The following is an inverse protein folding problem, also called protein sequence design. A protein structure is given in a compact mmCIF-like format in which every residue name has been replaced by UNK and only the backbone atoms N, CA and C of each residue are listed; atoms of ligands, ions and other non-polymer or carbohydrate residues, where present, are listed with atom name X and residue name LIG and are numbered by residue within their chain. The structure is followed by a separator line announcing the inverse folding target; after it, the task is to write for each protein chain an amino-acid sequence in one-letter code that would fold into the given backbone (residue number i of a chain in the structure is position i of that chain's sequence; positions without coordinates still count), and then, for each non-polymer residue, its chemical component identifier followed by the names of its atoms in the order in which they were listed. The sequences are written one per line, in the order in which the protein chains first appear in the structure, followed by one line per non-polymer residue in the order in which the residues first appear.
data_IF_600391668169
#
_entry.id   IF_600391668169
#
_cell.length_a   1.000
_cell.length_b   1.000
_cell.length_c   1.000
_cell.angle_alpha   90.00
_cell.angle_beta   90.00
_cell.angle_gamma   90.00
#
_symmetry.space_group_name_H-M   'P 1'
#
loop_
_entity.id
_entity.type
_entity.pdbx_description
1 polymer ?
#
# COMPACT_ATOMS: atom_id res chain seq x y z
N UNK A 1 22.02 -41.80 19.77
CA UNK A 1 23.18 -40.71 19.41
C UNK A 1 22.29 -39.84 18.89
N UNK A 2 22.51 -38.67 20.59
CA UNK A 2 22.21 -37.68 20.34
C UNK A 2 23.29 -36.65 19.27
N UNK A 3 22.75 -35.86 18.62
CA UNK A 3 23.68 -34.82 17.72
C UNK A 3 22.92 -33.27 18.54
N UNK A 4 23.82 -32.87 19.17
CA UNK A 4 23.61 -31.06 19.61
C UNK A 4 24.79 -30.14 18.27
N UNK A 5 24.65 -29.37 18.51
CA UNK A 5 24.73 -28.27 17.72
C UNK A 5 24.23 -27.90 16.78
N UNK A 6 23.43 -26.55 16.46
CA UNK A 6 24.04 -25.47 16.22
C UNK A 6 23.29 -23.83 16.44
N UNK A 7 23.93 -23.14 16.94
CA UNK A 7 22.82 -22.02 17.73
C UNK A 7 23.65 -20.93 16.62
N UNK A 8 22.30 -20.44 15.81
CA UNK A 8 22.29 -19.55 15.02
C UNK A 8 22.04 -18.13 15.30
N UNK A 9 23.38 -17.17 15.87
CA UNK A 9 23.26 -16.11 16.07
C UNK A 9 22.82 -15.17 14.67
N UNK A 10 21.67 -14.70 14.81
CA UNK A 10 20.89 -13.92 13.72
C UNK A 10 21.68 -12.09 14.03
N UNK A 11 22.93 -11.95 13.68
CA UNK A 11 23.11 -10.51 13.44
C UNK A 11 22.14 -9.39 12.83
N UNK A 12 21.79 -8.26 13.26
CA UNK A 12 20.93 -7.21 12.97
C UNK A 12 21.82 -6.79 12.25
N UNK A 13 21.33 -6.32 10.78
CA UNK A 13 21.96 -5.27 10.27
C UNK A 13 21.32 -3.72 10.41
N UNK A 14 22.66 -2.98 11.82
CA UNK A 14 21.56 -1.98 11.75
C UNK A 14 22.10 -1.10 10.17
N UNK A 15 20.58 -0.84 10.20
CA UNK A 15 20.47 0.46 9.01
C UNK A 15 20.41 1.47 9.37
N UNK A 16 21.38 2.20 9.71
CA UNK A 16 21.41 3.71 9.65
C UNK A 16 21.04 4.28 8.47
N UNK A 17 19.86 5.04 8.19
CA UNK A 17 19.62 5.66 6.84
C UNK A 17 19.18 7.29 7.88
N UNK A 18 20.83 8.33 7.58
CA UNK A 18 20.69 9.88 7.24
C UNK A 18 20.07 10.38 6.44
N UNK A 19 18.88 10.92 6.08
CA UNK A 19 18.41 11.63 5.26
C UNK A 19 17.02 12.16 5.44
N UNK A 20 16.78 13.58 6.28
CA UNK A 20 17.25 14.79 5.19
C UNK A 20 15.77 15.37 4.25
N UNK A 21 15.17 16.45 4.94
CA UNK A 21 14.18 17.49 4.58
C UNK A 21 12.87 16.58 4.08
N UNK A 22 12.57 17.10 5.26
CA UNK A 22 11.04 18.00 4.67
C UNK A 22 10.66 18.66 5.59
N UNK A 23 10.74 19.87 6.03
CA UNK A 23 9.99 20.82 6.51
C UNK A 23 8.93 21.26 5.83
N UNK A 24 7.49 20.86 6.11
CA UNK A 24 6.62 21.52 5.84
C UNK A 24 6.21 22.02 7.08
N UNK A 25 7.07 23.27 7.04
CA UNK A 25 6.39 24.82 7.81
C UNK A 25 4.83 25.23 7.14
N UNK A 26 4.11 24.65 8.18
CA UNK A 26 2.67 24.57 8.16
C UNK A 26 2.46 26.06 8.75
N UNK A 27 2.62 26.88 8.57
CA UNK A 27 2.44 28.75 9.55
C UNK A 27 0.91 28.57 10.16
N UNK A 28 0.80 27.69 11.15
CA UNK A 28 -0.48 27.88 11.97
C UNK A 28 -0.09 29.61 12.33
N UNK A 29 -0.92 30.54 12.03
CA UNK A 29 -0.85 31.59 12.06
C UNK A 29 -1.56 32.07 13.53
N UNK A 30 -0.61 31.61 14.54
CA UNK A 30 -2.02 31.73 15.67
C UNK A 30 -1.39 33.41 15.60
N UNK A 31 -2.79 34.30 15.90
CA UNK A 31 -3.15 35.54 15.89
C UNK A 31 -2.47 35.65 17.39
N UNK A 32 -1.81 36.36 17.68
CA UNK A 32 -1.31 37.35 18.42
C UNK A 32 -2.13 37.79 19.33
N UNK A 33 -2.82 36.87 20.50
CA UNK A 33 -3.49 37.83 21.40
C UNK A 33 -2.72 38.26 22.12
N UNK A 34 -2.47 39.66 21.61
CA UNK A 34 -2.06 40.40 22.85
C UNK A 34 -3.20 40.86 23.83
N UNK A 35 -2.87 40.68 25.09
CA UNK A 35 -3.93 41.35 25.91
C UNK A 35 -3.70 42.78 26.49
N UNK A 36 -4.77 43.19 25.60
CA UNK A 36 -5.09 45.02 26.15
C UNK A 36 -5.00 45.21 27.07
N UNK A 37 -4.26 45.97 28.13
CA UNK A 37 -3.55 46.69 28.93
C UNK A 37 -5.30 47.10 29.65
N UNK A 38 -5.53 46.09 30.09
CA UNK A 38 -6.96 46.72 31.09
C UNK A 38 -6.34 47.40 32.32
N UNK A 39 -6.53 48.66 31.84
CA UNK A 39 -6.43 49.53 33.25
C UNK A 39 -8.03 49.64 34.03
N UNK A 40 -7.55 49.15 34.83
CA UNK A 40 -8.71 49.31 36.05
C UNK A 40 -9.25 50.69 36.44
N UNK A 41 -10.29 51.09 36.74
CA UNK A 41 -11.16 52.30 37.03
C UNK A 41 -10.24 52.36 38.28
N UNK A 42 -9.34 53.33 38.75
CA UNK A 42 -9.26 53.62 40.12
C UNK A 42 -10.68 54.14 41.38
N UNK A 43 -11.56 54.51 40.41
CA UNK A 43 -12.49 55.58 41.46
C UNK A 43 -13.81 54.57 41.70
N UNK A 44 -13.75 53.67 42.43
CA UNK A 44 -14.75 53.14 43.77
C UNK A 44 -14.93 53.51 44.70
N UNK A 45 -16.03 54.35 45.24
CA UNK A 45 -15.81 54.97 46.65
C UNK A 45 -16.07 53.65 47.37
N UNK A 46 -15.30 53.31 48.24
CA UNK A 46 -15.37 52.57 49.25
C UNK A 46 -16.31 52.93 50.59
N UNK A 47 -17.11 51.98 50.36
CA UNK A 47 -18.18 52.26 51.90
C UNK A 47 -19.45 51.12 51.81
N UNK A 48 -17.89 49.97 51.63
CA UNK A 48 -18.70 48.35 52.01
C UNK A 48 -18.55 48.23 53.54
N UNK A 49 -19.40 48.25 54.52
CA UNK A 49 -19.43 48.18 55.84
C UNK A 49 -19.22 46.42 55.97
N UNK A 50 -17.56 46.20 56.24
CA UNK A 50 -17.43 44.94 56.31
C UNK A 50 -17.77 44.53 58.11
N UNK A 51 -19.20 43.33 58.01
CA UNK A 51 -19.91 42.56 59.00
C UNK A 51 -18.39 41.91 58.82
N UNK A 52 -17.72 41.90 59.60
CA UNK A 52 -16.54 40.77 60.30
C UNK A 52 -17.06 39.33 60.37
N UNK A 53 -16.91 38.72 58.91
CA UNK A 53 -17.18 37.17 59.28
C UNK A 53 -16.14 36.02 59.89
N UNK A 54 -16.62 35.98 61.19
CA UNK A 54 -15.59 34.93 62.26
C UNK A 54 -15.35 33.97 61.13
N UNK A 55 -13.95 33.87 61.03
CA UNK A 55 -13.09 32.41 60.14
C UNK A 55 -13.35 31.62 61.66
N UNK A 56 -14.59 30.50 61.19
CA UNK A 56 -14.62 29.03 61.31
C UNK A 56 -13.42 28.33 61.16
N UNK A 57 -12.62 28.81 61.56
CA UNK A 57 -10.83 27.70 61.24
C UNK A 57 -11.56 26.40 61.18
N UNK A 58 -11.65 25.93 59.85
CA UNK A 58 -12.43 23.90 60.39
C UNK A 58 -10.75 23.35 60.62
N UNK A 59 -10.41 23.35 61.98
CA UNK A 59 -9.13 22.47 62.40
C UNK A 59 -9.20 21.30 61.77
N UNK A 60 -10.16 20.78 60.57
CA UNK A 60 -10.30 19.12 60.29
C UNK A 60 -8.98 19.10 59.40
N UNK A 61 -8.37 18.21 60.20
CA UNK A 61 -7.28 17.21 60.02
C UNK A 61 -6.24 17.16 58.42
N UNK A 62 -5.04 16.95 58.57
CA UNK A 62 -4.15 16.88 57.42
C UNK A 62 -4.79 15.35 56.25
N UNK A 63 -5.60 14.74 57.06
CA UNK A 63 -6.17 13.60 56.37
C UNK A 63 -6.86 13.73 54.90
N UNK A 64 -7.25 14.64 54.78
CA UNK A 64 -8.31 15.08 53.58
C UNK A 64 -7.47 15.67 52.57
N UNK A 65 -5.95 15.69 52.75
CA UNK A 65 -4.48 16.36 51.55
C UNK A 65 -4.42 15.27 51.48
N UNK A 66 -3.58 13.80 52.15
CA UNK A 66 -3.36 12.75 51.46
C UNK A 66 -4.97 12.21 50.23
N UNK A 67 -5.75 12.35 50.87
CA UNK A 67 -6.91 11.74 50.54
C UNK A 67 -7.19 12.08 49.36
N UNK A 68 -7.25 13.20 48.68
CA UNK A 68 -7.16 14.02 47.46
C UNK A 68 -6.09 13.71 46.69
N UNK A 69 -4.59 13.53 47.27
CA UNK A 69 -3.25 13.06 45.96
C UNK A 69 -4.08 11.76 45.62
N UNK A 70 -4.36 10.89 46.47
CA UNK A 70 -4.71 9.26 46.11
C UNK A 70 -6.19 9.76 45.10
N UNK A 71 -6.77 9.96 45.47
CA UNK A 71 -7.78 10.42 44.37
C UNK A 71 -7.66 10.52 42.96
N UNK A 72 -6.69 12.10 42.61
CA UNK A 72 -6.32 12.17 41.87
C UNK A 72 -4.80 11.28 40.92
N UNK A 73 -4.21 10.69 41.57
CA UNK A 73 -3.44 9.76 41.08
C UNK A 73 -4.63 8.19 40.32
N UNK A 74 -5.39 7.83 41.30
CA UNK A 74 -6.34 6.84 40.95
C UNK A 74 -6.83 7.34 39.58
N UNK A 75 -7.28 8.59 39.81
CA UNK A 75 -7.98 8.98 38.52
C UNK A 75 -6.99 9.07 37.18
N UNK A 76 -6.01 9.36 37.29
CA UNK A 76 -4.95 9.57 36.53
C UNK A 76 -4.68 8.32 35.62
N UNK A 77 -4.28 7.53 36.86
CA UNK A 77 -4.26 5.52 35.89
C UNK A 77 -5.14 5.73 35.29
N UNK A 78 -6.73 5.41 35.59
CA UNK A 78 -7.84 5.01 35.34
C UNK A 78 -7.99 5.94 33.70
N UNK A 79 -7.63 6.80 34.08
CA UNK A 79 -7.55 7.60 32.70
C UNK A 79 -6.64 7.73 31.81
N UNK A 80 -5.21 6.79 31.88
CA UNK A 80 -4.36 6.29 30.85
C UNK A 80 -4.96 4.78 30.79
N UNK A 81 -5.23 3.93 31.54
CA UNK A 81 -5.63 2.83 31.19
C UNK A 81 -6.52 2.67 30.21
N UNK A 82 -8.12 3.37 30.24
CA UNK A 82 -8.80 4.09 29.06
C UNK A 82 -8.57 4.41 28.26
N UNK A 83 -7.61 5.24 28.21
CA UNK A 83 -6.60 6.38 27.14
C UNK A 83 -6.36 5.00 26.09
N UNK A 84 -5.34 3.86 26.97
CA UNK A 84 -4.51 2.71 26.47
C UNK A 84 -5.79 1.60 25.69
N UNK A 85 -6.94 1.62 26.26
CA UNK A 85 -8.11 0.40 25.82
C UNK A 85 -8.82 1.18 24.43
N UNK A 86 -8.73 2.49 24.29
CA UNK A 86 -9.53 3.04 23.61
C UNK A 86 -8.84 3.17 22.53
N UNK A 87 -7.11 3.68 22.75
CA UNK A 87 -6.27 3.90 21.29
C UNK A 87 -6.22 2.53 20.59
N UNK A 88 -6.15 1.26 21.43
CA UNK A 88 -5.92 -0.07 21.00
C UNK A 88 -6.96 -0.03 20.08
N UNK A 89 -8.19 0.33 20.52
CA UNK A 89 -9.38 -0.19 19.87
C UNK A 89 -9.28 0.69 18.16
N UNK A 90 -9.28 1.52 18.74
CA UNK A 90 -9.13 2.81 17.28
C UNK A 90 -7.86 1.93 16.29
N UNK A 91 -7.14 2.02 16.97
CA UNK A 91 -5.90 1.01 16.40
C UNK A 91 -6.28 -0.32 15.33
N UNK A 92 -6.86 -0.81 16.15
CA UNK A 92 -7.73 -2.25 15.65
C UNK A 92 -8.57 -2.15 14.84
N UNK A 93 -9.78 -1.02 14.49
CA UNK A 93 -10.85 -0.73 13.67
C UNK A 93 -9.94 -0.15 12.50
N UNK A 94 -9.00 0.75 12.59
CA UNK A 94 -8.03 1.31 11.47
C UNK A 94 -7.36 0.21 10.51
N UNK A 95 -6.76 -1.11 11.24
CA UNK A 95 -6.44 -2.06 10.14
C UNK A 95 -7.22 -3.05 9.79
N UNK A 96 -8.24 -3.26 10.65
CA UNK A 96 -9.35 -4.01 10.16
C UNK A 96 -10.06 -3.21 8.69
N UNK A 97 -9.78 -1.97 8.74
CA UNK A 97 -10.63 -1.11 7.67
C UNK A 97 -9.59 -0.94 6.89
N UNK A 98 -8.01 -0.97 6.71
CA UNK A 98 -7.11 -1.06 5.83
C UNK A 98 -7.24 -2.16 4.90
N UNK A 99 -7.47 -3.21 6.08
CA UNK A 99 -6.86 -4.87 5.44
C UNK A 99 -8.56 -5.15 4.13
N UNK A 100 -9.31 -4.81 4.54
CA UNK A 100 -10.84 -4.75 4.09
C UNK A 100 -10.35 -4.07 2.86
N UNK A 101 -9.77 -2.76 3.06
CA UNK A 101 -9.29 -1.73 1.45
C UNK A 101 -8.67 -2.63 0.48
N UNK A 102 -7.53 -3.23 1.25
CA UNK A 102 -6.47 -4.14 0.61
C UNK A 102 -7.26 -5.21 -0.12
N UNK A 103 -8.06 -6.03 0.70
CA UNK A 103 -8.90 -6.71 -0.24
C UNK A 103 -9.39 -7.00 -1.48
N UNK A 104 -10.38 -5.43 -0.78
CA UNK A 104 -11.54 -5.08 -1.87
C UNK A 104 -10.47 -5.07 -3.29
N UNK A 105 -9.44 -3.92 -2.90
CA UNK A 105 -8.59 -3.46 -4.20
C UNK A 105 -7.37 -4.91 -5.11
N UNK A 106 -7.11 -6.28 -4.18
CA UNK A 106 -6.47 -7.42 -4.87
C UNK A 106 -7.83 -8.18 -5.41
N UNK A 107 -8.94 -7.94 -5.47
CA UNK A 107 -10.22 -9.10 -5.58
C UNK A 107 -10.82 -7.68 -7.04
N UNK A 108 -10.69 -6.58 -7.55
CA UNK A 108 -10.66 -5.45 -8.32
C UNK A 108 -9.64 -5.89 -9.28
N UNK A 109 -8.31 -6.25 -8.66
CA UNK A 109 -7.14 -6.55 -9.61
C UNK A 109 -7.33 -7.78 -10.34
N UNK A 110 -8.00 -9.03 -9.39
CA UNK A 110 -8.43 -10.40 -9.98
C UNK A 110 -9.24 -10.04 -10.89
N UNK A 111 -10.30 -9.35 -10.68
CA UNK A 111 -11.39 -9.06 -11.58
C UNK A 111 -10.95 -8.37 -13.11
N UNK A 112 -9.77 -7.99 -12.88
CA UNK A 112 -9.31 -7.17 -14.46
C UNK A 112 -8.61 -8.16 -14.95
N UNK A 113 -8.14 -9.14 -14.37
CA UNK A 113 -7.39 -10.12 -14.72
C UNK A 113 -5.89 -10.26 -14.71
N UNK A 114 -5.67 -9.03 -13.69
CA UNK A 114 -3.96 -8.94 -12.84
C UNK A 114 -3.26 -9.45 -12.02
N UNK A 115 -3.51 -10.94 -12.58
CA UNK A 115 -3.13 -12.08 -11.66
C UNK A 115 -1.55 -12.16 -11.13
N UNK A 116 -0.21 -11.16 -11.68
CA UNK A 116 0.97 -11.17 -10.68
C UNK A 116 1.14 -10.41 -10.22
N UNK A 117 -0.48 -8.96 -10.78
CA UNK A 117 -0.26 -7.62 -9.53
C UNK A 117 -0.50 -8.17 -8.14
N UNK A 118 -2.10 -9.13 -8.53
CA UNK A 118 -3.04 -9.80 -7.24
C UNK A 118 -1.90 -10.73 -6.54
N UNK A 119 -0.92 -11.26 -7.15
CA UNK A 119 -0.56 -12.20 -6.69
C UNK A 119 0.84 -12.00 -5.48
N UNK A 120 1.73 -10.38 -6.52
CA UNK A 120 2.28 -9.63 -5.43
C UNK A 120 1.61 -9.72 -4.15
N UNK A 121 0.86 -8.43 -4.14
CA UNK A 121 -0.40 -8.28 -3.09
C UNK A 121 -0.88 -9.33 -1.83
N UNK A 122 -1.24 -10.00 -2.43
CA UNK A 122 -1.40 -11.20 -2.06
C UNK A 122 -0.33 -11.90 -0.98
N UNK A 123 1.25 -12.01 -1.22
CA UNK A 123 2.07 -12.43 -0.72
C UNK A 123 2.59 -11.39 0.89
N UNK A 124 2.19 -9.89 0.39
CA UNK A 124 2.05 -8.92 1.60
C UNK A 124 0.93 -8.88 2.26
N UNK A 125 0.15 -9.49 1.49
CA UNK A 125 -1.28 -9.51 2.65
C UNK A 125 -0.75 -11.15 3.35
N UNK A 126 -0.72 -12.19 2.86
CA UNK A 126 -0.03 -13.28 3.79
C UNK A 126 0.91 -13.29 4.46
N UNK A 127 1.86 -12.38 4.66
CA UNK A 127 3.07 -12.14 5.19
C UNK A 127 2.66 -11.13 6.72
N UNK A 128 1.55 -10.30 6.38
CA UNK A 128 0.76 -9.07 7.27
C UNK A 128 0.24 -10.01 7.98
N UNK A 129 -0.42 -10.65 7.69
CA UNK A 129 -1.49 -11.45 8.41
C UNK A 129 -1.61 -12.70 7.69
N UNK A 130 -1.09 -13.61 9.26
CA UNK A 130 -0.97 -15.02 8.36
C UNK A 130 -1.91 -15.65 9.08
N UNK A 131 -2.94 -16.66 8.24
CA UNK A 131 -3.90 -17.19 9.28
C UNK A 131 -5.66 -16.64 8.72
N UNK A 132 -5.63 -15.38 7.56
CA UNK A 132 -6.46 -14.83 8.08
C UNK A 132 -7.18 -14.92 7.18
N UNK A 133 -8.98 -15.40 7.24
CA UNK A 133 -9.66 -16.25 6.44
C UNK A 133 -9.75 -15.53 4.99
N UNK A 134 -9.74 -13.96 4.63
CA UNK A 134 -10.13 -13.13 3.96
C UNK A 134 -8.77 -13.41 2.79
N UNK A 135 -7.74 -13.32 3.20
CA UNK A 135 -6.83 -13.56 2.23
C UNK A 135 -6.18 -15.36 1.69
N UNK A 136 -6.67 -16.35 2.40
CA UNK A 136 -7.06 -17.31 2.18
C UNK A 136 -8.44 -17.68 1.17
N UNK A 137 -9.22 -17.36 1.00
CA UNK A 137 -10.26 -16.99 0.07
C UNK A 137 -9.76 -16.61 -1.03
N UNK A 138 -8.98 -15.18 -1.02
CA UNK A 138 -8.49 -14.59 -2.16
C UNK A 138 -7.44 -15.66 -3.13
N UNK A 139 -7.01 -16.03 -2.24
CA UNK A 139 -5.62 -16.99 -2.57
C UNK A 139 -6.22 -18.36 -3.60
N UNK A 140 -7.52 -18.92 -3.15
CA UNK A 140 -8.46 -19.74 -3.75
C UNK A 140 -9.43 -19.15 -4.92
N UNK A 141 -9.59 -18.38 -4.87
CA UNK A 141 -10.38 -17.29 -5.74
C UNK A 141 -8.94 -17.58 -6.68
N UNK A 142 -7.95 -16.64 -6.49
CA UNK A 142 -6.80 -16.44 -7.52
C UNK A 142 -6.23 -17.98 -8.06
N UNK A 143 -6.02 -18.91 -7.40
CA UNK A 143 -5.76 -20.37 -8.02
C UNK A 143 -7.03 -21.33 -8.58
N UNK A 144 -7.79 -20.50 -8.25
CA UNK A 144 -9.22 -21.49 -9.11
C UNK A 144 -9.22 -20.65 -10.52
N UNK A 145 -9.08 -19.34 -10.73
CA UNK A 145 -9.35 -18.70 -11.95
C UNK A 145 -8.25 -18.66 -12.71
N UNK A 146 -6.66 -19.27 -12.04
CA UNK A 146 -5.28 -19.61 -12.53
C UNK A 146 -5.98 -21.30 -13.41
N UNK A 147 -6.59 -22.04 -13.13
CA UNK A 147 -6.95 -23.32 -13.27
C UNK A 147 -7.60 -23.33 -14.76
N UNK A 148 -8.74 -22.42 -14.05
CA UNK A 148 -9.75 -21.96 -15.35
C UNK A 148 -9.08 -21.06 -16.53
N UNK A 149 -7.93 -20.72 -16.18
CA UNK A 149 -7.25 -20.26 -17.55
C UNK A 149 -6.90 -21.34 -18.53
N UNK A 150 -5.92 -21.89 -17.53
CA UNK A 150 -4.83 -23.07 -17.96
C UNK A 150 -5.53 -24.08 -18.66
N UNK A 151 -7.07 -24.83 -18.11
CA UNK A 151 -8.05 -25.49 -19.04
C UNK A 151 -8.80 -25.11 -20.70
N UNK A 152 -8.84 -23.59 -20.33
CA UNK A 152 -9.31 -22.59 -21.36
C UNK A 152 -8.44 -22.42 -22.67
N UNK A 153 -6.81 -22.18 -22.45
CA UNK A 153 -5.61 -22.96 -22.86
C UNK A 153 -5.41 -24.09 -23.89
N UNK A 154 -5.51 -25.13 -22.69
CA UNK A 154 -5.77 -26.51 -22.89
C UNK A 154 -6.91 -26.55 -24.15
N UNK A 155 -8.00 -26.18 -23.80
CA UNK A 155 -8.83 -26.33 -24.79
C UNK A 155 -9.00 -25.47 -26.08
N UNK A 156 -8.23 -24.60 -26.29
CA UNK A 156 -7.99 -23.61 -27.43
C UNK A 156 -7.09 -24.53 -28.60
N UNK A 157 -6.13 -24.99 -27.32
CA UNK A 157 -4.90 -26.03 -28.10
C UNK A 157 -5.89 -27.22 -28.81
N UNK A 158 -6.31 -27.72 -28.25
CA UNK A 158 -7.38 -29.11 -28.91
C UNK A 158 -7.93 -28.54 -30.29
N UNK A 159 -8.77 -27.33 -29.86
CA UNK A 159 -9.57 -26.83 -30.63
C UNK A 159 -8.48 -26.35 -31.96
N UNK A 160 -7.23 -25.72 -31.99
CA UNK A 160 -6.40 -25.30 -33.07
C UNK A 160 -5.89 -26.77 -33.75
N UNK A 161 -4.89 -27.99 -32.93
CA UNK A 161 -4.99 -28.99 -33.36
C UNK A 161 -6.19 -29.81 -34.01
N UNK A 162 -7.31 -29.88 -33.53
CA UNK A 162 -8.51 -29.98 -34.56
C UNK A 162 -8.54 -29.67 -35.43
N UNK A 163 -8.47 -28.50 -35.78
CA UNK A 163 -8.67 -27.61 -37.13
C UNK A 163 -7.77 -27.60 -38.00
N UNK A 164 -6.34 -27.69 -37.36
CA UNK A 164 -5.01 -28.35 -38.50
C UNK A 164 -5.92 -29.33 -39.05
N UNK A 165 -6.06 -30.62 -38.08
CA UNK A 165 -6.11 -31.78 -38.89
C UNK A 165 -7.31 -31.80 -40.03
N UNK A 166 -8.45 -31.35 -39.68
CA UNK A 166 -9.73 -31.07 -40.28
C UNK A 166 -8.91 -30.11 -41.81
N UNK A 167 -8.18 -29.63 -41.74
CA UNK A 167 -7.78 -28.72 -43.03
C UNK A 167 -7.00 -29.27 -43.64
N UNK A 168 -6.56 -30.44 -43.44
CA UNK A 168 -5.53 -31.50 -44.16
C UNK A 168 -4.30 -31.20 -44.72
N UNK A 169 -4.22 -30.16 -44.18
CA UNK A 169 -2.06 -29.63 -44.11
C UNK A 169 -1.55 -30.61 -44.12
N UNK A 170 -1.59 -31.93 -44.53
CA UNK A 170 -1.13 -33.00 -44.81
C UNK A 170 -0.02 -32.92 -46.27
N UNK A 171 -0.90 -31.90 -46.99
CA UNK A 171 0.60 -31.35 -47.95
C UNK A 171 0.98 -30.86 -47.53
N UNK A 172 3.00 -31.20 -47.23
CA UNK A 172 3.94 -30.47 -46.91
C UNK A 172 4.09 -29.06 -47.45
N UNK A 173 3.76 -28.41 -46.65
CA UNK A 173 4.46 -26.91 -46.86
C UNK A 173 5.90 -26.71 -47.99
N UNK A 174 5.40 -26.27 -49.06
CA UNK A 174 6.91 -26.51 -49.85
C UNK A 174 7.90 -25.66 -48.83
N UNK A 175 9.00 -26.72 -48.73
CA UNK A 175 10.26 -26.48 -47.63
C UNK A 175 10.43 -25.10 -48.38
N UNK A 176 10.56 -24.15 -47.42
CA UNK A 176 11.00 -22.97 -47.52
C UNK A 176 12.59 -22.95 -48.38
N UNK A 177 12.77 -22.77 -49.60
CA UNK A 177 13.76 -23.02 -49.98
C UNK A 177 14.59 -22.58 -49.52
N UNK A 178 16.03 -22.72 -49.07
CA UNK A 178 17.00 -22.60 -48.39
C UNK A 178 17.18 -21.68 -49.28
N UNK A 179 17.56 -20.32 -48.73
CA UNK A 179 17.76 -19.19 -49.00
C UNK A 179 18.54 -19.05 -49.93
N UNK A 180 19.12 -18.66 -51.07
CA UNK A 180 20.36 -18.69 -52.10
C UNK A 180 21.63 -17.81 -50.86
N UNK A 181 23.06 -18.29 -51.32
CA UNK A 181 23.81 -17.80 -50.59
C UNK A 181 24.58 -16.65 -51.12
N UNK A 182 24.26 -16.04 -50.78
CA UNK A 182 25.29 -14.69 -50.67
C UNK A 182 25.25 -13.61 -52.17
N UNK A 183 24.38 -13.26 -51.62
CA UNK A 183 24.63 -11.87 -52.20
C UNK A 183 25.01 -10.30 -51.01
N UNK A 184 26.38 -10.28 -51.45
CA UNK A 184 27.55 -9.27 -50.59
C UNK A 184 26.78 -8.34 -49.86
N UNK A 185 27.09 -8.78 -48.81
CA UNK A 185 26.82 -7.64 -47.40
C UNK A 185 27.75 -7.08 -47.83
N UNK A 186 27.84 -5.72 -47.29
CA UNK A 186 29.14 -4.80 -47.38
C UNK A 186 29.93 -4.73 -46.50
N UNK A 187 30.98 -4.73 -46.44
CA UNK A 187 32.03 -4.72 -45.15
C UNK A 187 31.62 -4.44 -43.72
N UNK A 188 31.12 -5.31 -42.82
CA UNK A 188 30.75 -4.31 -41.38
C UNK A 188 32.71 -3.72 -41.27
N UNK A 189 32.65 -2.61 -41.53
CA UNK A 189 33.72 -1.98 -40.15
C UNK A 189 32.91 -2.04 -39.46
N UNK A 190 34.55 -2.35 -38.18
CA UNK A 190 34.70 -2.25 -36.56
C UNK A 190 33.68 -1.41 -35.95
N UNK A 191 32.63 -1.29 -34.90
CA UNK A 191 32.17 -0.28 -34.31
C UNK A 191 32.58 0.64 -33.51
N UNK A 192 32.45 2.08 -33.81
CA UNK A 192 32.63 3.32 -33.33
C UNK A 192 31.76 3.86 -32.26
N UNK A 193 31.92 4.43 -31.14
CA UNK A 193 31.47 4.61 -29.77
C UNK A 193 30.05 4.80 -30.10
N UNK A 194 29.04 4.61 -29.24
CA UNK A 194 27.41 4.77 -28.85
C UNK A 194 26.99 6.10 -29.62
N UNK A 195 26.27 6.25 -30.95
CA UNK A 195 25.09 7.73 -30.91
C UNK A 195 23.77 7.42 -30.23
N UNK A 196 23.54 8.16 -29.48
CA UNK A 196 22.10 8.19 -28.65
C UNK A 196 20.74 7.71 -29.66
N UNK A 197 20.06 6.74 -28.92
CA UNK A 197 19.38 6.25 -29.69
C UNK A 197 17.85 7.32 -28.99
N UNK A 198 17.49 7.95 -29.52
CA UNK A 198 16.70 8.24 -29.97
C UNK A 198 14.95 7.85 -29.54
N UNK A 199 14.32 7.77 -28.30
CA UNK A 199 13.26 7.13 -28.08
C UNK A 199 12.09 7.39 -29.65
N UNK A 200 11.65 6.31 -29.86
CA UNK A 200 10.55 6.34 -30.83
C UNK A 200 9.35 6.77 -29.99
N UNK A 201 8.86 7.80 -30.07
CA UNK A 201 8.05 8.51 -29.77
C UNK A 201 6.46 7.55 -29.70
N UNK A 202 5.85 7.31 -28.33
CA UNK A 202 4.51 6.20 -28.13
C UNK A 202 3.46 6.28 -29.12
N UNK A 203 3.27 7.22 -30.11
CA UNK A 203 2.29 7.94 -31.05
C UNK A 203 2.56 7.28 -32.41
N UNK A 204 3.32 6.23 -32.72
CA UNK A 204 3.46 5.41 -34.05
C UNK A 204 3.04 4.31 -34.25
N UNK A 205 2.76 3.58 -32.65
CA UNK A 205 2.30 1.69 -32.55
C UNK A 205 1.09 1.95 -32.47
N UNK A 206 0.60 2.72 -32.54
CA UNK A 206 -1.31 3.53 -32.21
C UNK A 206 -1.56 3.02 -34.45
N UNK A 207 -0.47 3.81 -34.93
CA UNK A 207 -0.74 4.07 -36.42
C UNK A 207 -0.99 2.58 -36.91
N UNK A 208 0.10 1.88 -36.39
CA UNK A 208 0.47 0.61 -37.26
C UNK A 208 -0.42 -0.50 -36.89
N UNK A 209 -0.80 -0.40 -35.90
CA UNK A 209 -2.09 -1.34 -35.43
C UNK A 209 -3.58 -0.98 -35.93
N UNK A 210 -3.96 0.28 -35.68
CA UNK A 210 -4.92 1.03 -36.80
C UNK A 210 -5.15 0.63 -38.24
N UNK A 211 -4.17 0.62 -38.48
CA UNK A 211 -3.81 0.14 -40.23
C UNK A 211 -4.09 -1.01 -40.39
N UNK A 212 -3.75 -2.09 -39.42
CA UNK A 212 -3.87 -3.37 -39.04
C UNK A 212 -4.90 -4.02 -39.32
N UNK A 213 -6.58 -3.30 -38.40
CA UNK A 213 -7.52 -3.24 -38.29
C UNK A 213 -8.30 -2.73 -39.39
N UNK A 214 -7.77 -2.54 -40.40
CA UNK A 214 -8.91 -1.90 -41.34
C UNK A 214 -8.20 -2.78 -42.43
N UNK A 215 -7.18 -3.36 -42.71
CA UNK A 215 -7.71 -4.69 -43.40
C UNK A 215 -7.80 -5.90 -43.21
N UNK A 216 -8.18 -6.47 -41.81
CA UNK A 216 -8.71 -7.79 -41.41
C UNK A 216 -10.26 -7.06 -41.27
N UNK A 217 -10.95 -6.15 -41.69
CA UNK A 217 -12.09 -5.74 -41.93
C UNK A 217 -12.64 -5.92 -43.20
N UNK A 218 -11.57 -5.84 -44.37
CA UNK A 218 -11.80 -5.73 -45.89
C UNK A 218 -11.91 -6.88 -46.28
N UNK A 219 -10.97 -8.03 -45.53
CA UNK A 219 -10.95 -9.44 -47.17
C UNK A 219 -12.49 -10.76 -46.74
N UNK A 220 -13.31 -9.87 -47.09
CA UNK A 220 -14.62 -10.57 -46.69
C UNK A 220 -15.79 -10.10 -47.74
N UNK A 221 -15.14 -9.87 -49.13
CA UNK A 221 -15.93 -9.66 -50.03
C UNK A 221 -15.21 -10.61 -51.42
#
# INVERSE_FOLDING_TARGET
MPRRDAGEKTELPAILDAGGDAEEDGALDIAHIVPAAFEWPDDLPATITTVQPRPLVPRRAPILKYAAIGAVMVATVLALVLGYVRSSQENETARSRALTAQLAQAQSALARGDFIATERELAVLAAAYPGHPGVRELSDALDRRMQEQLARQEELREATLKATRSLALGAPAPSVAKAPPAAQAPVAVAPAPPVAVQEPEKSECNAALAALALCAAGSGR
#
